data_IF_068833610012
#
_entry.id   IF_068833610012
#
_cell.length_a   1.000
_cell.length_b   1.000
_cell.length_c   1.000
_cell.angle_alpha   90.00
_cell.angle_beta   90.00
_cell.angle_gamma   90.00
#
_symmetry.space_group_name_H-M   'P 1'
#
loop_
_entity.id
_entity.type
_entity.pdbx_description
1 polymer ?
#
# COMPACT_ATOMS: atom_id res chain seq x y z
N UNK A 1 19.34 -19.39 6.12
CA UNK A 1 18.89 -20.19 5.10
C UNK A 1 17.25 -19.80 4.67
N UNK A 2 17.24 -19.35 3.36
CA UNK A 2 16.01 -18.63 3.08
C UNK A 2 14.69 -20.08 2.79
N UNK A 3 13.83 -20.26 3.02
CA UNK A 3 13.13 -21.71 3.16
C UNK A 3 12.30 -21.53 1.35
N UNK A 4 12.51 -22.67 0.89
CA UNK A 4 11.86 -22.91 -0.82
C UNK A 4 10.99 -22.75 -0.73
N UNK A 5 10.11 -22.75 0.19
CA UNK A 5 8.48 -22.26 -0.68
C UNK A 5 7.78 -21.95 0.58
N UNK A 6 6.85 -21.18 0.12
CA UNK A 6 5.85 -20.79 1.76
C UNK A 6 4.82 -21.13 2.49
N UNK A 7 4.86 -22.38 1.59
CA UNK A 7 4.07 -23.57 1.97
C UNK A 7 4.69 -23.98 3.82
N UNK A 8 6.25 -24.62 2.87
CA UNK A 8 6.89 -24.63 4.43
C UNK A 8 7.42 -23.43 4.78
N UNK A 9 7.68 -22.23 4.97
CA UNK A 9 7.85 -20.95 5.59
C UNK A 9 6.33 -20.68 6.87
N UNK A 10 5.14 -21.30 6.49
CA UNK A 10 3.52 -21.15 6.52
C UNK A 10 3.95 -22.11 7.80
N UNK A 11 3.88 -23.60 7.75
CA UNK A 11 4.56 -24.13 8.79
C UNK A 11 5.35 -24.20 9.94
N UNK A 12 6.42 -23.13 9.12
CA UNK A 12 7.78 -23.12 10.24
C UNK A 12 7.13 -21.82 11.63
N UNK A 13 6.20 -20.83 10.88
CA UNK A 13 5.38 -20.54 11.40
C UNK A 13 4.36 -20.36 12.53
N UNK A 14 3.77 -21.91 11.79
CA UNK A 14 2.89 -22.37 12.60
C UNK A 14 3.58 -22.90 13.51
N UNK A 15 4.68 -23.83 13.85
CA UNK A 15 4.79 -24.52 14.79
C UNK A 15 5.68 -23.53 15.61
N UNK A 16 6.82 -22.06 14.94
CA UNK A 16 7.83 -21.73 16.19
C UNK A 16 6.73 -20.52 16.71
N UNK A 17 5.89 -19.84 16.20
CA UNK A 17 4.90 -18.68 16.60
C UNK A 17 3.78 -19.77 16.75
N UNK A 18 3.37 -19.67 16.09
CA UNK A 18 1.54 -20.11 16.07
C UNK A 18 1.30 -21.12 16.87
N UNK A 19 1.93 -22.51 17.68
CA UNK A 19 1.81 -23.52 18.45
C UNK A 19 1.01 -23.14 19.25
N UNK A 20 0.46 -22.32 19.92
CA UNK A 20 -0.40 -22.50 21.07
C UNK A 20 -2.14 -22.15 20.00
N UNK A 21 -2.07 -21.98 18.84
CA UNK A 21 -3.40 -21.84 18.40
C UNK A 21 -4.00 -23.15 17.72
N UNK A 22 -5.00 -23.04 17.93
CA UNK A 22 -5.85 -24.85 17.36
C UNK A 22 -5.78 -24.56 15.89
N UNK A 23 -5.93 -23.77 14.94
CA UNK A 23 -5.65 -23.64 13.87
C UNK A 23 -4.30 -22.88 13.48
N UNK A 24 -3.11 -23.62 13.74
CA UNK A 24 -1.73 -22.74 13.66
C UNK A 24 -1.78 -22.77 12.06
N UNK A 25 -1.53 -23.34 11.32
CA UNK A 25 -1.76 -23.06 9.22
C UNK A 25 -2.46 -22.08 9.20
N UNK A 26 -3.98 -21.82 9.49
CA UNK A 26 -4.37 -20.59 9.57
C UNK A 26 -4.03 -19.26 9.69
N UNK A 27 -3.72 -19.11 11.40
CA UNK A 27 -2.65 -18.19 12.06
C UNK A 27 -1.68 -17.54 11.08
N UNK A 28 -1.03 -18.64 10.95
CA UNK A 28 -0.03 -18.37 10.04
C UNK A 28 0.12 -17.61 8.54
N UNK A 29 -1.02 -18.05 7.95
CA UNK A 29 -1.35 -17.76 6.42
C UNK A 29 -1.87 -16.05 6.86
N UNK A 30 -2.47 -15.54 8.21
CA UNK A 30 -2.86 -14.43 8.11
C UNK A 30 -1.85 -13.49 8.37
N UNK A 31 -0.74 -14.29 9.22
CA UNK A 31 0.17 -13.18 9.30
C UNK A 31 1.02 -12.86 8.16
N UNK A 32 1.03 -13.90 7.36
CA UNK A 32 1.73 -13.80 5.98
C UNK A 32 1.38 -12.75 4.87
N UNK A 33 -0.12 -12.57 5.33
CA UNK A 33 -1.07 -11.91 4.44
C UNK A 33 -0.42 -10.13 4.76
N UNK A 34 -0.36 -10.28 6.27
CA UNK A 34 0.38 -8.76 7.22
C UNK A 34 1.39 -8.68 6.27
N UNK A 35 2.40 -9.49 5.78
CA UNK A 35 3.73 -9.25 5.73
C UNK A 35 3.82 -8.80 4.18
N UNK A 36 2.71 -9.01 3.14
CA UNK A 36 2.70 -8.70 2.07
C UNK A 36 2.12 -7.25 1.92
N UNK A 37 1.36 -6.53 2.62
CA UNK A 37 0.89 -5.18 3.17
C UNK A 37 2.09 -4.86 3.98
N UNK A 38 3.11 -5.35 4.69
CA UNK A 38 4.21 -4.64 5.22
C UNK A 38 5.10 -4.19 4.33
N UNK A 39 5.51 -5.36 3.67
CA UNK A 39 6.28 -5.27 2.36
C UNK A 39 6.09 -3.60 1.48
N UNK A 40 4.85 -4.07 0.68
CA UNK A 40 4.59 -3.20 0.13
C UNK A 40 4.52 -1.52 0.53
N UNK A 41 4.15 -1.73 2.23
CA UNK A 41 4.10 -0.04 2.39
C UNK A 41 5.51 0.32 2.89
N UNK A 42 6.58 -0.45 3.30
CA UNK A 42 7.79 0.05 2.91
C UNK A 42 8.51 0.47 2.01
N UNK A 43 8.08 -0.70 1.20
CA UNK A 43 8.65 -0.32 -0.47
C UNK A 43 8.20 0.99 -1.01
N UNK A 44 6.83 0.97 -0.81
CA UNK A 44 6.39 2.62 -1.60
C UNK A 44 7.10 4.00 -0.56
N UNK A 45 7.35 3.59 0.54
CA UNK A 45 7.70 4.40 1.61
C UNK A 45 9.24 4.80 0.94
N UNK A 46 10.11 3.39 1.00
CA UNK A 46 11.47 3.63 -0.11
C UNK A 46 11.98 4.61 -1.19
N UNK A 47 10.39 4.51 -1.57
CA UNK A 47 10.09 5.38 -3.20
C UNK A 47 10.19 6.74 -2.94
N UNK A 48 9.94 7.01 -1.68
CA UNK A 48 10.02 8.30 -1.30
C UNK A 48 8.76 8.46 -1.50
N UNK A 49 7.65 7.93 -1.49
CA UNK A 49 6.10 8.09 -1.66
C UNK A 49 5.16 8.62 -0.69
N UNK A 50 5.84 8.05 0.77
CA UNK A 50 5.41 7.91 2.15
C UNK A 50 4.02 9.22 2.13
N UNK A 51 4.93 10.28 1.71
CA UNK A 51 4.09 11.84 2.27
C UNK A 51 2.62 11.66 1.43
N UNK A 52 2.24 11.10 0.27
CA UNK A 52 1.50 10.79 -0.79
C UNK A 52 0.29 9.61 0.05
N UNK A 53 0.94 8.68 0.83
CA UNK A 53 0.46 7.46 0.99
C UNK A 53 -0.87 7.46 2.19
N UNK A 54 -1.93 7.69 1.97
CA UNK A 54 -3.19 6.98 2.51
C UNK A 54 -3.05 6.07 2.59
N UNK A 55 -3.72 5.13 3.84
CA UNK A 55 -4.06 3.79 4.29
C UNK A 55 -5.81 3.82 4.45
N UNK A 56 -6.07 2.38 3.56
CA UNK A 56 -7.40 1.87 4.20
C UNK A 56 -8.46 3.07 3.77
N UNK A 57 -8.53 4.15 2.54
CA UNK A 57 -9.21 5.07 2.44
C UNK A 57 -10.36 4.55 1.24
N UNK A 58 -11.44 5.36 1.50
CA UNK A 58 -12.37 4.84 0.45
C UNK A 58 -12.01 5.61 -1.41
N UNK A 59 -12.68 5.10 -1.94
CA UNK A 59 -12.04 5.14 -3.54
C UNK A 59 -13.41 4.86 -4.25
N UNK A 60 -13.99 5.99 -4.73
CA UNK A 60 -15.30 6.34 -5.40
C UNK A 60 -15.21 5.44 -7.29
N UNK A 61 -16.18 4.97 -7.66
CA UNK A 61 -16.10 4.44 -9.20
C UNK A 61 -16.06 6.00 -9.81
N UNK A 62 -15.19 5.70 -11.00
CA UNK A 62 -15.55 6.52 -12.28
C UNK A 62 -16.73 6.83 -12.79
N UNK A 63 -17.15 8.15 -12.53
CA UNK A 63 -18.67 8.39 -12.86
C UNK A 63 -19.97 8.03 -11.91
N UNK A 64 -19.45 7.42 -11.00
CA UNK A 64 -20.19 7.10 -10.10
C UNK A 64 -20.25 6.73 -8.37
N UNK A 65 -20.38 8.39 -7.99
CA UNK A 65 -19.64 8.59 -6.26
C UNK A 65 -20.83 7.92 -5.02
N UNK A 66 -21.74 7.58 -5.77
CA UNK A 66 -22.33 6.65 -4.46
C UNK A 66 -21.94 5.07 -4.48
N UNK A 67 -20.83 5.15 -5.08
CA UNK A 67 -20.40 3.39 -4.67
C UNK A 67 -18.63 3.60 -4.56
N UNK A 68 -18.74 3.50 -3.68
CA UNK A 68 -17.03 3.71 -2.70
C UNK A 68 -16.81 2.20 -2.59
N UNK A 69 -15.23 1.94 -2.51
CA UNK A 69 -14.34 1.01 -1.86
C UNK A 69 -13.20 1.38 -1.35
N UNK A 70 -13.14 0.50 -0.19
CA UNK A 70 -11.76 1.01 0.30
C UNK A 70 -10.52 0.14 0.05
N UNK A 71 -9.41 0.92 -0.10
CA UNK A 71 -8.17 0.01 -0.89
C UNK A 71 -7.19 0.33 -0.14
N UNK A 72 -6.29 -0.87 -0.31
CA UNK A 72 -5.48 -1.32 0.92
C UNK A 72 -4.57 0.27 0.99
N UNK A 73 -3.86 0.86 -0.06
CA UNK A 73 -3.28 1.81 0.08
C UNK A 73 -3.63 3.02 -1.52
N UNK A 74 -3.44 4.23 -1.25
CA UNK A 74 -4.02 5.22 -2.09
C UNK A 74 -2.56 6.32 -2.27
N UNK A 75 -2.29 6.47 -2.96
CA UNK A 75 -1.24 8.02 -3.06
C UNK A 75 -2.40 9.28 -3.54
N UNK A 76 -1.58 10.23 -3.06
CA UNK A 76 -2.93 11.31 -3.62
C UNK A 76 -2.02 13.25 -3.39
N UNK A 77 -2.14 13.50 -4.04
CA UNK A 77 -1.31 14.64 -4.35
C UNK A 77 -1.35 15.42 -3.30
N UNK A 78 -0.13 16.03 -3.14
CA UNK A 78 0.27 16.94 -1.65
C UNK A 78 -0.01 18.57 -2.38
N UNK A 79 -1.03 19.68 -1.93
CA UNK A 79 -1.24 20.50 -1.88
C UNK A 79 -0.59 21.44 -1.00
N UNK A 80 -0.32 20.88 0.07
CA UNK A 80 0.65 22.32 1.38
C UNK A 80 1.43 21.10 1.95
N UNK A 81 2.06 21.63 2.57
CA UNK A 81 3.62 20.88 3.58
C UNK A 81 3.60 22.09 4.84
N UNK A 82 2.89 21.60 5.50
CA UNK A 82 3.40 22.59 7.15
C UNK A 82 4.27 21.84 8.23
N UNK A 83 4.95 22.32 9.03
CA UNK A 83 6.07 21.83 9.98
C UNK A 83 5.70 22.43 11.35
N UNK A 84 5.38 21.68 12.12
CA UNK A 84 4.55 21.76 13.78
C UNK A 84 5.62 20.69 14.42
N UNK A 85 5.49 21.84 15.86
CA UNK A 85 6.69 21.52 16.67
C UNK A 85 5.84 21.01 17.88
N UNK A 86 5.99 19.63 18.50
CA UNK A 86 5.02 19.13 20.14
C UNK A 86 5.94 19.05 20.85
N UNK A 87 5.79 19.18 22.37
CA UNK A 87 6.65 19.10 23.45
C UNK A 87 6.29 17.11 23.47
N UNK A 88 7.95 16.84 23.69
CA UNK A 88 7.97 15.59 24.31
C UNK A 88 7.81 15.32 25.37
N UNK A 89 6.34 15.38 25.85
CA UNK A 89 5.96 15.53 27.62
C UNK A 89 5.50 13.41 27.93
N UNK A 90 5.64 13.06 27.03
CA UNK A 90 6.44 11.45 27.45
C UNK A 90 4.44 10.83 27.34
N UNK A 91 3.27 11.91 26.53
CA UNK A 91 2.23 11.63 26.62
C UNK A 91 1.58 11.38 24.81
N UNK A 92 0.67 10.59 24.35
CA UNK A 92 0.40 10.84 23.25
C UNK A 92 0.08 11.80 22.12
N UNK A 93 0.45 12.05 20.94
CA UNK A 93 0.93 12.70 20.18
C UNK A 93 -1.32 12.52 19.02
N UNK A 94 -2.12 13.46 19.54
CA UNK A 94 -3.03 13.38 19.06
C UNK A 94 -3.38 14.33 18.32
N UNK A 95 -4.55 14.21 17.64
CA UNK A 95 -4.74 14.67 16.26
C UNK A 95 -5.28 16.14 17.19
N UNK A 96 -5.56 16.46 18.16
CA UNK A 96 -5.94 17.48 18.78
C UNK A 96 -4.54 18.16 19.17
N UNK A 97 -3.61 17.76 19.48
CA UNK A 97 -2.13 17.93 19.45
C UNK A 97 -2.01 19.09 18.46
N UNK A 98 -2.22 18.06 17.75
CA UNK A 98 -1.40 18.38 16.16
C UNK A 98 -2.28 19.25 15.53
N UNK A 99 -3.34 19.66 15.41
CA UNK A 99 -4.39 20.86 15.01
C UNK A 99 -4.14 22.29 15.44
N UNK A 100 -4.22 22.26 16.76
CA UNK A 100 -3.77 23.09 17.49
C UNK A 100 -2.13 24.34 17.19
N UNK A 101 -1.02 23.24 16.76
CA UNK A 101 -0.06 23.58 17.02
C UNK A 101 -0.14 24.15 15.04
N UNK A 102 -1.42 23.89 14.31
CA UNK A 102 -0.89 24.11 13.14
C UNK A 102 -2.29 25.14 12.59
N UNK A 103 -2.89 25.30 13.88
CA UNK A 103 -3.79 26.79 13.66
C UNK A 103 -3.51 28.21 13.23
N UNK A 104 -1.93 28.06 13.69
CA UNK A 104 -1.25 29.73 13.11
C UNK A 104 -0.72 29.83 11.67
N UNK A 105 -0.78 28.58 10.81
CA UNK A 105 -0.50 28.00 9.54
C UNK A 105 -1.82 28.23 8.60
N UNK A 106 -2.76 27.60 9.40
CA UNK A 106 -4.05 26.88 8.33
C UNK A 106 -5.28 27.08 8.74
N UNK A 107 -6.19 27.71 8.92
CA UNK A 107 -7.58 27.68 9.29
C UNK A 107 -7.93 26.51 9.13
N UNK A 108 -7.62 25.58 10.11
CA UNK A 108 -8.41 24.38 10.77
C UNK A 108 -9.72 24.01 10.78
N UNK A 109 -10.19 25.27 10.80
CA UNK A 109 -11.73 25.06 10.80
C UNK A 109 -12.93 24.80 10.03
N UNK A 110 -11.90 24.33 8.88
CA UNK A 110 -12.66 24.04 7.34
C UNK A 110 -12.90 22.53 7.72
N UNK A 111 -12.14 22.00 8.23
CA UNK A 111 -11.57 20.41 8.64
C UNK A 111 -12.31 19.77 9.83
N UNK A 112 -13.25 18.33 9.23
CA UNK A 112 -13.50 17.91 10.62
C UNK A 112 -12.50 16.88 11.10
N UNK A 113 -12.37 17.25 12.50
CA UNK A 113 -11.53 16.85 13.65
C UNK A 113 -11.56 15.09 13.50
N UNK A 114 -10.45 14.14 12.88
CA UNK A 114 -10.08 12.86 13.46
C UNK A 114 -9.47 12.50 14.67
N UNK A 115 -10.24 11.51 15.64
CA UNK A 115 -9.54 11.13 17.15
C UNK A 115 -8.57 9.72 16.56
N UNK A 116 -7.80 10.14 15.89
CA UNK A 116 -6.61 9.61 15.42
C UNK A 116 -5.55 9.80 16.38
N UNK A 117 -4.23 9.06 16.66
CA UNK A 117 -2.97 9.46 17.83
C UNK A 117 -2.03 9.20 16.68
N UNK A 118 -0.76 9.80 16.23
CA UNK A 118 0.10 9.49 15.17
C UNK A 118 1.09 8.82 16.56
N UNK A 119 1.36 9.18 17.62
CA UNK A 119 1.78 7.94 18.56
C UNK A 119 0.93 7.87 19.61
N UNK A 120 0.90 6.78 20.21
CA UNK A 120 0.44 6.29 21.64
C UNK A 120 1.64 6.41 22.79
N UNK A 121 0.76 6.49 24.16
CA UNK A 121 1.93 6.34 25.42
C UNK A 121 2.74 4.62 25.24
N UNK A 122 2.22 4.05 24.23
CA UNK A 122 3.25 2.54 24.28
C UNK A 122 4.01 2.70 23.17
N UNK A 123 4.14 3.55 22.77
CA UNK A 123 4.98 4.30 21.21
C UNK A 123 4.59 3.46 20.48
N UNK A 124 3.35 2.83 20.16
CA UNK A 124 2.97 2.31 18.46
C UNK A 124 2.73 3.77 18.06
N UNK A 125 3.24 3.90 16.89
CA UNK A 125 2.96 4.55 15.81
C UNK A 125 2.03 4.36 14.70
N UNK A 126 1.24 5.86 14.80
CA UNK A 126 -0.27 5.38 13.56
C UNK A 126 0.82 5.62 12.04
N UNK A 127 1.01 5.06 11.13
CA UNK A 127 1.05 5.20 9.63
C UNK A 127 0.11 6.20 9.09
N UNK A 128 0.46 6.91 8.25
CA UNK A 128 -0.18 7.75 7.58
C UNK A 128 -1.36 8.40 8.67
N UNK A 129 -1.22 8.93 9.11
CA UNK A 129 -1.93 9.30 10.38
C UNK A 129 -3.07 10.78 10.13
N UNK A 130 -4.30 10.44 9.28
CA UNK A 130 -4.95 11.00 9.07
C UNK A 130 -5.39 12.34 10.74
N UNK A 131 -5.34 13.55 10.34
CA UNK A 131 -5.80 14.35 11.81
C UNK A 131 -7.09 15.24 11.57
N UNK A 132 -7.83 15.56 10.42
CA UNK A 132 -8.50 16.47 9.67
C UNK A 132 -8.70 15.95 8.52
N UNK A 133 -10.42 16.45 7.84
CA UNK A 133 -10.61 16.33 6.83
C UNK A 133 -11.94 16.97 6.36
N UNK A 134 -12.14 17.69 5.10
CA UNK A 134 -12.66 18.20 4.42
C UNK A 134 -13.80 17.62 3.44
N UNK A 135 -14.38 18.38 2.80
CA UNK A 135 -14.97 17.44 1.14
C UNK A 135 -14.04 17.83 0.09
N UNK A 136 -12.74 18.68 0.29
CA UNK A 136 -12.11 18.88 -0.54
C UNK A 136 -10.99 18.31 -0.41
N UNK A 137 -10.30 18.42 0.79
CA UNK A 137 -8.73 17.72 1.27
C UNK A 137 -8.77 17.36 2.69
N UNK A 138 -7.65 16.83 2.68
CA UNK A 138 -7.11 15.98 4.56
C UNK A 138 -6.16 16.37 4.44
N UNK A 139 -5.69 15.93 6.24
CA UNK A 139 -4.81 16.58 6.23
C UNK A 139 -3.89 15.24 7.19
N UNK A 140 -2.55 14.93 6.88
CA UNK A 140 -2.02 13.61 7.30
C UNK A 140 -0.77 14.29 7.89
N UNK A 141 -0.37 13.45 9.08
CA UNK A 141 0.48 14.18 9.85
C UNK A 141 1.47 13.06 9.91
N UNK A 142 3.06 12.82 9.90
CA UNK A 142 3.92 12.04 10.08
C UNK A 142 5.01 12.79 10.68
N UNK A 143 6.30 12.18 11.32
CA UNK A 143 7.44 12.72 11.83
C UNK A 143 8.41 13.10 11.20
N UNK A 144 8.81 14.22 11.09
CA UNK A 144 10.67 14.94 10.74
C UNK A 144 11.53 14.53 11.47
N UNK A 145 11.49 14.16 12.54
CA UNK A 145 12.46 14.30 13.62
C UNK A 145 11.92 14.04 14.98
N UNK A 146 12.52 12.61 15.54
CA UNK A 146 12.11 12.52 16.69
C UNK A 146 13.40 12.94 18.00
N UNK A 147 13.16 14.62 18.56
CA UNK A 147 13.85 14.80 19.66
C UNK A 147 13.63 14.57 21.24
N UNK A 148 14.68 14.58 21.82
CA UNK A 148 14.90 14.39 23.38
C UNK A 148 13.09 15.45 24.38
N UNK A 149 13.14 16.92 23.53
CA UNK A 149 12.13 17.68 24.29
C UNK A 149 11.17 17.70 23.37
N UNK A 150 11.38 18.23 21.87
CA UNK A 150 10.43 18.23 21.26
C UNK A 150 10.31 17.09 19.98
N UNK A 151 9.00 17.16 19.47
CA UNK A 151 8.62 16.12 17.81
C UNK A 151 8.47 17.22 17.06
N UNK A 152 9.58 17.19 16.37
CA UNK A 152 9.18 18.07 14.91
C UNK A 152 8.31 16.91 13.73
N UNK A 153 7.17 17.72 13.43
CA UNK A 153 6.21 16.79 12.85
C UNK A 153 5.97 17.69 11.26
N UNK A 154 6.06 16.66 10.40
CA UNK A 154 5.79 17.26 8.80
C UNK A 154 3.46 17.44 8.81
N UNK A 155 2.68 17.99 8.59
CA UNK A 155 1.83 18.15 8.03
C UNK A 155 1.30 18.21 6.59
N UNK A 156 0.84 17.29 6.06
CA UNK A 156 0.53 17.62 4.50
C UNK A 156 -0.90 17.45 4.14
N UNK A 157 -1.63 18.13 3.24
CA UNK A 157 -2.72 18.23 3.05
C UNK A 157 -2.68 17.91 1.43
N UNK A 158 -3.33 16.55 1.46
CA UNK A 158 -3.73 16.17 0.77
C UNK A 158 -4.65 15.68 -0.25
N UNK A 159 -4.97 15.57 -1.64
CA UNK A 159 -6.76 16.11 -2.33
C UNK A 159 -7.18 14.89 -2.16
N UNK A 160 -8.19 14.74 -2.07
CA UNK A 160 -9.35 13.89 -2.02
C UNK A 160 -8.58 12.61 -2.60
N UNK A 161 -9.04 12.71 -4.32
CA UNK A 161 -8.71 11.99 -5.27
C UNK A 161 -7.22 11.61 -5.51
N UNK A 162 -7.03 10.63 -5.07
CA UNK A 162 -6.19 9.80 -5.71
C UNK A 162 -5.34 9.98 -6.89
N UNK A 163 -3.95 10.03 -7.13
CA UNK A 163 -3.06 9.45 -8.81
C UNK A 163 -2.61 7.94 -9.13
N UNK A 164 -2.96 7.02 -7.66
CA UNK A 164 -2.78 5.67 -7.71
C UNK A 164 -3.47 4.92 -6.85
N UNK A 165 -3.53 3.71 -6.89
CA UNK A 165 -3.66 3.03 -5.66
C UNK A 165 -3.04 1.86 -5.96
N UNK A 166 -2.94 1.02 -4.31
CA UNK A 166 -2.42 -0.18 -4.15
C UNK A 166 -3.78 -1.31 -3.55
N UNK A 167 -3.47 -2.60 -4.31
CA UNK A 167 -3.95 -3.66 -3.61
C UNK A 167 -3.65 -5.00 -3.15
N UNK A 168 -3.36 -5.27 -2.10
CA UNK A 168 -2.37 -6.61 -1.68
C UNK A 168 -3.27 -7.45 -1.29
N UNK A 169 -2.76 -8.79 -2.37
CA UNK A 169 -3.73 -9.88 -1.87
C UNK A 169 -2.70 -11.06 -2.11
N UNK A 170 -3.09 -11.88 -0.74
CA UNK A 170 -2.36 -13.23 -1.14
C UNK A 170 -3.39 -14.53 -2.10
N UNK A 171 -2.96 -14.85 -2.69
CA UNK A 171 -3.36 -15.93 -3.80
C UNK A 171 -2.80 -17.53 -3.73
N UNK A 172 -4.04 -18.36 -3.53
CA UNK A 172 -3.42 -20.11 -3.42
C UNK A 172 -3.86 -20.92 -2.39
N UNK A 173 -3.98 -22.06 -2.73
CA UNK A 173 -5.18 -23.18 -2.00
C UNK A 173 -4.79 -23.28 -1.16
N UNK A 174 -5.31 -23.62 0.32
CA UNK A 174 -5.71 -24.25 1.66
C UNK A 174 -5.56 -25.67 1.33
N UNK A 175 -4.80 -26.04 1.59
CA UNK A 175 -4.67 -27.83 1.71
C UNK A 175 -5.26 -28.51 2.12
N UNK A 176 -5.92 -29.45 1.17
CA UNK A 176 -7.32 -30.07 1.22
C UNK A 176 -8.73 -29.82 0.94
N UNK A 177 -8.29 -28.33 0.35
CA UNK A 177 -9.65 -27.53 -0.53
C UNK A 177 -9.78 -27.91 -2.01
N UNK A 178 -11.15 -27.95 -2.20
CA UNK A 178 -11.34 -28.45 -4.13
C UNK A 178 -12.09 -27.64 -4.28
N UNK A 179 -12.16 -26.56 -3.55
CA UNK A 179 -13.31 -25.31 -4.10
C UNK A 179 -11.77 -24.05 -4.47
N UNK A 180 -12.02 -23.43 -4.96
CA UNK A 180 -11.19 -22.48 -5.23
C UNK A 180 -11.26 -21.08 -3.53
N UNK A 181 -10.59 -20.78 -2.63
CA UNK A 181 -10.22 -20.12 -1.76
C UNK A 181 -11.21 -19.02 -1.85
N UNK A 182 -11.53 -19.04 -0.53
CA UNK A 182 -12.25 -17.47 -0.55
C UNK A 182 -11.51 -16.30 -0.53
N UNK A 183 -10.08 -16.50 -0.85
CA UNK A 183 -8.39 -15.07 -1.14
C UNK A 183 -9.02 -14.86 -2.28
N UNK A 184 -9.19 -15.59 -3.40
CA UNK A 184 -9.20 -16.10 -5.01
C UNK A 184 -10.97 -14.83 -5.10
N UNK A 185 -11.79 -15.27 -4.28
CA UNK A 185 -13.07 -14.23 -4.37
C UNK A 185 -12.56 -12.94 -4.36
N UNK A 186 -11.94 -12.71 -3.17
CA UNK A 186 -11.14 -11.57 -2.53
C UNK A 186 -10.20 -11.18 -3.09
N UNK A 187 -9.34 -11.25 -4.22
CA UNK A 187 -8.76 -10.87 -5.00
C UNK A 187 -9.67 -10.43 -6.51
N UNK A 188 -10.82 -10.75 -6.52
CA UNK A 188 -11.27 -10.36 -7.81
C UNK A 188 -12.28 -9.27 -7.48
N UNK A 189 -12.40 -8.81 -5.96
CA UNK A 189 -12.95 -8.07 -5.33
C UNK A 189 -12.30 -6.79 -5.76
N UNK A 190 -10.81 -6.95 -5.60
CA UNK A 190 -9.87 -5.31 -5.76
C UNK A 190 -9.53 -5.74 -7.11
N UNK A 191 -9.34 -6.98 -7.85
CA UNK A 191 -9.26 -6.55 -9.16
C UNK A 191 -10.85 -5.85 -10.16
N UNK A 192 -11.85 -5.81 -9.35
CA UNK A 192 -13.52 -5.41 -9.98
C UNK A 192 -12.91 -3.36 -9.39
N UNK A 193 -12.55 -3.39 -8.38
CA UNK A 193 -12.37 -1.64 -8.10
C UNK A 193 -11.29 -0.84 -8.87
N UNK A 194 -10.45 -2.13 -9.23
CA UNK A 194 -9.37 -1.74 -9.94
C UNK A 194 -9.67 -1.33 -11.43
N UNK A 195 -10.84 -1.57 -12.31
CA UNK A 195 -11.35 -1.85 -13.54
C UNK A 195 -12.39 -0.58 -13.22
N UNK A 196 -13.27 -0.30 -12.26
CA UNK A 196 -14.00 0.64 -12.42
C UNK A 196 -13.48 1.98 -11.44
N UNK A 197 -12.33 2.19 -10.73
CA UNK A 197 -11.56 3.29 -10.14
C UNK A 197 -11.50 4.27 -11.05
N UNK A 198 -10.89 4.52 -12.07
CA UNK A 198 -9.83 4.67 -13.25
C UNK A 198 -10.93 5.50 -14.51
N UNK A 199 -10.69 6.52 -15.08
CA UNK A 199 -11.26 7.01 -16.08
C UNK A 199 -10.65 6.30 -17.76
N UNK A 200 -9.38 5.89 -17.40
CA UNK A 200 -8.90 4.60 -18.05
C UNK A 200 -9.08 3.05 -18.48
N UNK A 201 -10.44 3.18 -19.00
CA UNK A 201 -10.62 2.05 -19.56
C UNK A 201 -10.26 0.83 -20.44
N UNK A 202 -10.28 -0.79 -20.05
CA UNK A 202 -9.89 -1.57 -20.71
C UNK A 202 -10.65 -1.62 -21.81
N UNK A 203 -10.11 -1.96 -23.01
CA UNK A 203 -11.82 -2.70 -24.29
C UNK A 203 -10.75 -3.33 -24.86
N UNK A 204 -11.29 -4.50 -25.46
CA UNK A 204 -10.50 -5.49 -26.63
C UNK A 204 -11.55 -5.27 -27.86
N UNK A 205 -10.65 -5.18 -28.98
CA UNK A 205 -11.33 -5.59 -30.24
C UNK A 205 -11.36 -7.14 -30.30
N UNK A 206 -12.07 -7.33 -31.70
CA UNK A 206 -12.50 -8.39 -32.28
C UNK A 206 -11.44 -9.31 -32.41
N UNK A 207 -10.18 -9.26 -32.93
CA UNK A 207 -9.02 -9.55 -33.02
C UNK A 207 -8.20 -9.88 -31.12
N UNK A 208 -8.90 -9.47 -30.62
CA UNK A 208 -8.51 -9.44 -29.05
C UNK A 208 -7.22 -9.09 -28.64
N UNK A 209 -7.12 -7.58 -29.16
CA UNK A 209 -5.77 -6.72 -29.15
C UNK A 209 -6.64 -5.54 -27.60
N UNK A 210 -5.76 -5.62 -26.63
CA UNK A 210 -6.09 -5.00 -25.32
C UNK A 210 -5.80 -3.04 -26.13
N UNK A 211 -6.79 -2.14 -25.74
CA UNK A 211 -6.73 -0.97 -26.07
C UNK A 211 -7.65 -0.48 -24.77
N UNK A 212 -7.31 1.16 -24.94
CA UNK A 212 -7.73 1.76 -23.69
C UNK A 212 -8.48 2.68 -24.14
N UNK A 213 -9.49 2.91 -23.40
CA UNK A 213 -10.54 4.47 -24.06
C UNK A 213 -10.93 4.85 -22.78
N UNK A 214 -10.54 6.75 -22.99
CA UNK A 214 -10.95 7.62 -21.90
C UNK A 214 -11.78 9.05 -22.78
N UNK A 215 -12.48 9.34 -22.11
CA UNK A 215 -13.01 10.33 -22.67
C UNK A 215 -12.32 11.71 -22.13
N UNK A 216 -12.48 12.45 -23.31
CA UNK A 216 -11.45 13.95 -23.11
C UNK A 216 -12.61 14.89 -22.31
N UNK A 217 -12.18 16.15 -21.91
CA UNK A 217 -13.03 17.52 -21.38
C UNK A 217 -14.25 17.47 -22.29
N UNK A 218 -14.20 17.43 -23.98
CA UNK A 218 -15.30 18.12 -24.62
C UNK A 218 -16.31 16.32 -24.81
N UNK A 219 -15.93 15.69 -24.29
CA UNK A 219 -16.29 14.02 -24.05
C UNK A 219 -16.34 13.27 -25.65
N UNK A 220 -15.91 13.66 -26.05
CA UNK A 220 -14.91 12.46 -27.15
C UNK A 220 -14.42 11.11 -26.41
N UNK A 221 -14.34 10.07 -27.16
CA UNK A 221 -13.76 9.24 -27.07
C UNK A 221 -12.57 9.26 -27.51
N UNK A 222 -11.00 9.34 -26.75
CA UNK A 222 -9.91 8.74 -27.22
C UNK A 222 -9.29 7.57 -26.76
N UNK A 223 -9.37 6.60 -28.15
CA UNK A 223 -8.81 5.43 -27.70
C UNK A 223 -7.52 4.77 -28.65
N UNK A 224 -6.48 4.34 -28.24
CA UNK A 224 -5.26 4.04 -28.15
C UNK A 224 -4.97 2.54 -27.86
N UNK A 225 -3.87 1.92 -27.77
CA UNK A 225 -3.51 0.55 -27.80
C UNK A 225 -2.98 0.93 -26.32
N UNK A 226 -3.35 0.14 -25.05
CA UNK A 226 -4.20 0.38 -23.80
C UNK A 226 -2.24 1.08 -23.11
N UNK A 227 -1.22 0.41 -23.17
CA UNK A 227 -0.03 0.61 -22.88
C UNK A 227 0.56 2.07 -23.21
N UNK A 228 0.18 2.33 -24.49
CA UNK A 228 0.52 3.30 -25.23
C UNK A 228 -0.17 4.65 -24.53
N UNK A 229 -1.30 4.40 -24.52
CA UNK A 229 -2.12 5.61 -24.08
C UNK A 229 -2.54 5.83 -22.71
N UNK A 230 -1.85 4.29 -21.70
CA UNK A 230 -1.55 4.63 -20.06
C UNK A 230 -0.49 5.15 -20.07
N UNK A 231 0.87 5.12 -21.15
CA UNK A 231 2.24 6.13 -20.55
C UNK A 231 2.28 7.73 -21.34
N UNK A 232 0.90 7.54 -22.44
CA UNK A 232 0.67 9.06 -22.75
C UNK A 232 -0.36 9.81 -21.46
N UNK A 233 -0.78 9.37 -20.73
CA UNK A 233 -1.68 9.83 -19.79
C UNK A 233 -0.93 10.41 -18.47
N UNK A 234 0.42 9.45 -18.41
CA UNK A 234 1.41 9.52 -17.21
C UNK A 234 2.04 10.82 -17.23
N UNK A 235 2.78 10.20 -18.66
CA UNK A 235 3.76 11.54 -19.17
C UNK A 235 3.31 12.80 -19.69
N UNK A 236 1.94 13.14 -20.12
CA UNK A 236 1.38 13.99 -20.59
C UNK A 236 0.68 15.50 -19.46
N UNK A 237 0.81 16.55 -19.80
CA UNK A 237 0.24 17.73 -18.96
C UNK A 237 -1.07 18.05 -19.23
N UNK A 238 -1.80 16.75 -20.08
CA UNK A 238 -3.64 17.15 -20.25
C UNK A 238 -4.15 17.14 -19.03
N UNK A 239 -4.39 18.30 -18.65
CA UNK A 239 -5.23 17.57 -17.21
C UNK A 239 -6.38 17.35 -17.70
N UNK A 240 -7.19 17.43 -18.57
CA UNK A 240 -8.76 16.49 -18.85
C UNK A 240 -8.28 15.14 -18.93
N UNK A 241 -6.89 14.61 -19.32
CA UNK A 241 -6.81 13.04 -19.39
C UNK A 241 -6.12 12.59 -17.81
N UNK A 242 -5.57 13.66 -16.91
CA UNK A 242 -5.17 13.25 -15.88
C UNK A 242 -6.40 13.65 -14.70
N UNK A 243 -7.23 14.65 -14.71
CA UNK A 243 -8.37 15.04 -13.49
C UNK A 243 -9.05 13.43 -13.03
N UNK A 244 -9.14 12.74 -13.71
CA UNK A 244 -9.91 11.61 -13.61
C UNK A 244 -9.05 10.24 -13.39
N UNK A 245 -7.59 9.96 -14.06
CA UNK A 245 -6.68 8.96 -14.20
C UNK A 245 -6.77 8.61 -12.75
N UNK A 246 -6.43 7.18 -12.46
CA UNK A 246 -5.98 6.66 -11.11
C UNK A 246 -5.16 5.48 -11.65
N UNK A 247 -4.02 5.91 -11.33
CA UNK A 247 -2.90 4.65 -11.84
C UNK A 247 -3.30 3.15 -10.63
N UNK A 248 -3.19 2.26 -10.84
CA UNK A 248 -3.77 0.95 -10.56
C UNK A 248 -2.91 -0.34 -10.28
N UNK A 249 -2.36 -0.47 -9.05
CA UNK A 249 -1.40 -1.45 -9.21
C UNK A 249 -1.98 -2.91 -7.45
N UNK A 250 -1.70 -3.69 -8.51
CA UNK A 250 -2.11 -4.88 -7.51
C UNK A 250 -0.50 -5.88 -7.43
N UNK A 251 -0.61 -5.96 -5.65
CA UNK A 251 0.48 -6.77 -5.70
C UNK A 251 0.00 -8.22 -4.69
N UNK A 252 0.62 -9.06 -5.24
CA UNK A 252 0.33 -10.53 -5.36
C UNK A 252 1.32 -11.50 -4.92
N UNK A 253 1.41 -12.30 -4.02
CA UNK A 253 2.01 -12.68 -3.15
C UNK A 253 1.28 -14.54 -3.53
N UNK A 254 2.01 -15.75 -3.96
CA UNK A 254 1.59 -17.12 -3.74
C UNK A 254 1.62 -17.77 -2.19
N UNK A 255 0.67 -18.49 -2.20
CA UNK A 255 0.48 -19.67 -1.05
C UNK A 255 -0.19 -21.33 -1.36
N UNK A 256 0.92 -21.75 -1.93
CA UNK A 256 0.52 -23.09 -2.23
C UNK A 256 0.77 -23.46 -3.88
N UNK A 257 1.66 -23.60 -4.05
CA UNK A 257 2.39 -23.98 -5.57
C UNK A 257 1.29 -23.53 -7.26
N UNK A 258 0.67 -22.55 -6.88
CA UNK A 258 -0.04 -22.06 -8.15
C UNK A 258 0.92 -21.51 -9.43
N UNK A 259 2.64 -21.37 -9.36
CA UNK A 259 2.63 -20.78 -10.41
C UNK A 259 4.21 -21.20 -10.75
N UNK A 260 3.95 -20.93 -12.02
CA UNK A 260 5.96 -20.55 -12.84
C UNK A 260 5.32 -19.18 -13.38
N UNK A 261 6.09 -18.27 -13.80
CA UNK A 261 5.69 -17.11 -14.95
C UNK A 261 5.73 -17.39 -15.88
N UNK A 262 5.54 -18.17 -16.43
CA UNK A 262 5.49 -19.21 -17.58
C UNK A 262 4.22 -19.64 -18.23
N UNK A 263 3.50 -20.07 -17.15
CA UNK A 263 2.05 -20.44 -17.45
C UNK A 263 1.12 -19.74 -16.66
N UNK A 264 0.49 -18.79 -16.65
CA UNK A 264 -0.22 -18.24 -15.74
C UNK A 264 -1.62 -19.11 -15.57
N UNK A 265 -2.42 -19.35 -14.30
CA UNK A 265 -3.43 -19.92 -14.25
C UNK A 265 -4.69 -18.85 -14.78
N UNK A 266 -5.42 -19.38 -14.70
CA UNK A 266 -7.02 -18.27 -14.89
C UNK A 266 -7.18 -17.30 -14.34
N UNK A 267 -7.08 -17.01 -12.95
CA UNK A 267 -7.38 -16.58 -12.08
C UNK A 267 -5.80 -14.93 -11.89
N UNK A 268 -4.57 -15.70 -12.32
CA UNK A 268 -3.83 -14.57 -12.31
C UNK A 268 -4.12 -13.40 -13.54
N UNK A 269 -4.87 -14.16 -14.73
CA UNK A 269 -4.94 -14.10 -16.04
C UNK A 269 -5.82 -12.62 -15.95
N UNK A 270 -7.10 -12.78 -14.98
CA UNK A 270 -8.21 -12.19 -14.23
C UNK A 270 -7.22 -11.11 -13.70
N UNK A 271 -6.34 -10.94 -12.98
CA UNK A 271 -6.12 -10.06 -12.05
C UNK A 271 -5.09 -9.04 -13.43
N UNK A 272 -4.44 -10.16 -13.92
CA UNK A 272 -3.46 -9.11 -14.80
C UNK A 272 -4.08 -8.13 -16.08
N UNK A 273 -5.27 -8.61 -16.26
CA UNK A 273 -6.45 -7.82 -16.99
C UNK A 273 -7.11 -6.78 -16.79
N UNK A 274 -7.04 -7.02 -15.40
CA UNK A 274 -7.78 -6.02 -13.73
C UNK A 274 -7.16 -5.08 -14.20
N UNK A 275 -5.48 -4.96 -13.41
CA UNK A 275 -4.91 -3.62 -13.16
C UNK A 275 -4.07 -3.60 -14.10
N UNK A 276 -3.77 -2.18 -14.01
CA UNK A 276 -2.99 -1.40 -14.67
C UNK A 276 -1.62 -1.93 -14.82
N UNK A 277 -0.84 -2.28 -13.25
CA UNK A 277 0.51 -2.73 -12.78
C UNK A 277 -0.44 -4.08 -12.08
N UNK A 278 0.47 -5.49 -12.44
CA UNK A 278 0.29 -6.50 -11.17
C UNK A 278 1.57 -7.01 -10.98
N UNK A 279 1.99 -6.64 -9.37
CA UNK A 279 3.08 -7.36 -9.35
C UNK A 279 3.02 -8.31 -8.47
N UNK A 280 4.20 -9.45 -8.58
CA UNK A 280 3.91 -10.92 -8.21
C UNK A 280 5.12 -10.83 -7.02
N UNK A 281 5.03 -10.60 -5.56
CA UNK A 281 5.97 -10.86 -4.65
C UNK A 281 6.53 -12.57 -4.32
N UNK A 282 7.47 -13.01 -4.68
CA UNK A 282 8.32 -13.69 -4.78
C UNK A 282 7.98 -15.02 -3.81
N UNK A 283 8.53 -16.33 -3.55
CA UNK A 283 8.36 -17.17 -2.61
C UNK A 283 9.87 -16.61 -1.93
N UNK A 284 10.59 -16.66 -2.61
CA UNK A 284 11.96 -16.07 -2.36
C UNK A 284 12.24 -14.82 -1.46
N UNK A 285 11.90 -13.78 -2.06
CA UNK A 285 11.75 -12.08 -1.18
C UNK A 285 10.95 -12.47 -0.02
N UNK A 286 9.45 -13.23 0.01
CA UNK A 286 8.65 -12.99 1.05
C UNK A 286 9.83 -13.86 2.56
N UNK A 287 10.42 -15.17 1.76
CA UNK A 287 11.24 -16.24 2.66
C UNK A 287 12.36 -14.90 3.39
N UNK A 288 12.84 -14.15 2.71
CA UNK A 288 13.80 -13.74 2.97
C UNK A 288 13.55 -12.87 3.64
N UNK A 289 12.20 -11.97 3.95
CA UNK A 289 12.05 -10.60 4.87
C UNK A 289 11.85 -11.74 5.67
N UNK A 290 10.58 -12.93 6.21
CA UNK A 290 10.84 -13.36 7.40
C UNK A 290 11.90 -13.71 8.25
N UNK A 291 12.55 -14.79 7.24
CA UNK A 291 13.85 -15.13 7.61
C UNK A 291 14.65 -14.10 8.60
N UNK A 292 15.02 -12.71 7.75
CA UNK A 292 15.88 -12.05 8.28
C UNK A 292 15.47 -10.97 9.42
N UNK A 293 14.00 -10.74 9.77
CA UNK A 293 13.22 -10.07 10.22
C UNK A 293 12.64 -10.43 11.48
N UNK A 294 11.92 -12.14 11.45
CA UNK A 294 11.24 -12.88 12.44
C UNK A 294 11.75 -13.40 12.80
N UNK A 295 12.67 -14.93 12.02
CA UNK A 295 12.95 -16.07 12.78
C UNK A 295 14.46 -15.91 13.20
N UNK A 296 15.48 -15.35 12.33
CA UNK A 296 16.82 -15.38 12.48
C UNK A 296 16.97 -13.93 12.71
N UNK A 297 16.64 -12.66 13.39
CA UNK A 297 17.06 -11.72 13.12
C UNK A 297 18.46 -11.33 13.69
N UNK A 298 19.35 -10.45 13.02
CA UNK A 298 20.52 -9.81 13.63
C UNK A 298 19.90 -8.62 14.71
N UNK A 299 21.09 -8.48 15.54
CA UNK A 299 20.73 -7.69 16.74
C UNK A 299 19.89 -6.26 16.65
N UNK A 300 20.18 -6.02 15.51
CA UNK A 300 19.19 -4.65 14.89
C UNK A 300 18.22 -4.66 14.39
N UNK A 301 17.55 -6.09 14.29
CA UNK A 301 16.43 -6.68 13.61
C UNK A 301 15.47 -7.08 14.46
N UNK A 302 16.16 -7.37 15.58
CA UNK A 302 15.15 -7.97 16.83
C UNK A 302 13.89 -7.07 17.56
N UNK A 303 14.07 -5.72 17.17
CA UNK A 303 12.86 -4.65 17.29
C UNK A 303 11.48 -5.60 16.35
N UNK A 304 11.66 -5.49 15.21
CA UNK A 304 11.12 -6.22 14.42
C UNK A 304 10.59 -7.64 14.82
N UNK A 305 11.13 -8.29 15.14
CA UNK A 305 10.66 -9.73 15.61
C UNK A 305 9.98 -9.33 17.08
N UNK A 306 10.39 -8.80 17.71
CA UNK A 306 9.82 -8.42 19.09
C UNK A 306 8.02 -7.62 19.06
N UNK A 307 7.72 -6.62 18.07
CA UNK A 307 6.91 -6.13 17.67
C UNK A 307 5.87 -6.76 16.94
N UNK A 308 6.47 -8.24 16.48
CA UNK A 308 5.83 -9.08 15.65
C UNK A 308 4.84 -10.36 16.27
N UNK A 309 5.80 -10.39 17.50
CA UNK A 309 5.21 -11.18 18.54
C UNK A 309 4.53 -10.97 19.41
N UNK A 310 4.92 -9.62 19.94
CA UNK A 310 3.28 -9.14 20.89
C UNK A 310 1.84 -8.95 20.26
N UNK A 311 2.54 -8.97 18.64
CA UNK A 311 1.06 -9.00 17.92
C UNK A 311 0.38 -10.23 17.96
N UNK A 312 1.63 -11.09 17.94
CA UNK A 312 0.35 -12.83 17.36
C UNK A 312 1.31 -13.28 18.98
N UNK A 313 0.72 -13.06 20.21
CA UNK A 313 0.91 -13.57 21.67
C UNK A 313 -0.35 -14.35 21.25
N UNK A 314 -0.62 -15.19 22.06
CA UNK A 314 -2.26 -15.84 22.59
C UNK A 314 -2.70 -14.69 24.52
N UNK A 315 -1.81 -14.31 24.76
CA UNK A 315 -2.88 -13.24 25.87
C UNK A 315 -2.48 -11.76 24.64
N UNK A 316 -2.67 -11.76 23.73
CA UNK A 316 -2.77 -10.53 22.55
C UNK A 316 -3.83 -9.04 23.17
N UNK A 317 -3.08 -8.24 23.61
CA UNK A 317 -3.82 -6.88 24.17
C UNK A 317 -3.71 -5.73 23.31
N UNK A 318 -2.82 -6.26 22.40
CA UNK A 318 -2.76 -5.06 21.27
C UNK A 318 -2.42 -5.16 19.83
N UNK A 319 -2.71 -4.92 18.67
CA UNK A 319 -1.96 -5.30 17.52
C UNK A 319 -0.91 -3.64 17.18
N UNK A 320 0.30 -4.11 17.25
CA UNK A 320 1.57 -3.50 16.97
C UNK A 320 2.17 -3.44 15.68
N UNK A 321 2.15 -4.36 15.03
CA UNK A 321 2.67 -4.87 13.99
C UNK A 321 1.73 -5.12 12.41
N UNK A 322 1.68 -4.18 12.24
CA UNK A 322 0.36 -4.09 11.27
C UNK A 322 0.81 -2.83 10.11
N UNK A 323 0.36 -2.64 8.68
CA UNK A 323 0.39 -1.56 7.74
C UNK A 323 0.07 0.01 8.65
N UNK A 324 -1.10 0.09 9.62
CA UNK A 324 -1.82 1.06 10.39
C UNK A 324 -0.87 1.10 11.55
N UNK A 325 -0.32 0.22 12.27
CA UNK A 325 -0.46 0.58 13.36
C UNK A 325 1.05 -0.21 13.72
N UNK A 326 2.03 0.24 13.51
CA UNK A 326 3.54 -0.20 13.76
C UNK A 326 4.16 0.34 15.36
N UNK A 327 5.05 -0.43 16.52
CA UNK A 327 5.68 -0.04 17.20
C UNK A 327 7.32 1.24 16.45
N UNK A 328 7.30 1.97 17.29
CA UNK A 328 8.09 3.44 16.46
C UNK A 328 9.71 2.64 15.94
N UNK A 329 10.04 1.27 16.82
CA UNK A 329 11.18 1.24 16.87
C UNK A 329 11.53 0.06 16.08
N UNK A 330 10.67 -0.96 15.83
CA UNK A 330 10.49 -1.79 14.68
C UNK A 330 9.96 -0.83 13.25
N UNK A 331 9.47 -0.21 13.34
CA UNK A 331 9.19 1.19 11.95
C UNK A 331 10.36 1.43 11.90
N UNK A 332 10.94 2.28 12.91
CA UNK A 332 12.55 2.83 12.17
C UNK A 332 13.51 1.37 11.79
N UNK A 333 13.99 0.38 12.41
CA UNK A 333 14.13 -1.06 12.02
C UNK A 333 13.93 -0.94 10.84
N UNK A 334 13.09 -1.02 10.11
CA UNK A 334 12.10 -1.65 8.60
C UNK A 334 12.41 -0.77 7.66
N UNK A 335 12.04 0.89 8.08
CA UNK A 335 12.99 1.48 7.28
C UNK A 335 14.21 1.47 7.02
N UNK A 336 15.34 0.94 7.80
CA UNK A 336 16.36 1.18 7.75
C UNK A 336 16.65 -0.32 6.89
N UNK A 337 16.03 -1.28 6.59
CA UNK A 337 16.35 -2.75 6.41
C UNK A 337 15.81 -2.15 4.75
N UNK A 338 14.77 -1.26 4.79
CA UNK A 338 14.22 -1.29 2.88
C UNK A 338 15.09 -0.06 2.56
N UNK A 339 16.01 0.73 3.21
CA UNK A 339 16.56 1.59 2.59
C UNK A 339 17.88 0.88 2.46
N UNK A 340 18.52 0.01 3.34
CA UNK A 340 20.05 0.08 2.83
C UNK A 340 20.07 -1.56 1.80
N UNK A 341 18.99 -2.46 1.67
CA UNK A 341 18.42 -3.43 1.10
C UNK A 341 17.34 -2.81 -0.26
N UNK A 342 17.58 -1.61 -0.75
CA UNK A 342 15.90 -1.51 -1.82
C UNK A 342 16.91 -2.11 -3.36
N UNK A 343 18.03 -2.39 -3.45
CA UNK A 343 17.42 -2.80 -5.01
C UNK A 343 17.35 -4.70 -5.28
N UNK A 344 17.78 -4.90 -3.06
CA UNK A 344 17.29 -6.55 -3.50
C UNK A 344 15.74 -6.75 -3.54
N UNK A 345 15.62 -5.91 -2.72
CA UNK A 345 14.13 -5.89 -2.30
C UNK A 345 13.21 -5.50 -3.83
N UNK A 346 13.79 -4.48 -4.64
CA UNK A 346 13.19 -4.54 -5.79
C UNK A 346 12.77 -5.86 -6.90
N UNK A 347 14.12 -6.66 -6.49
CA UNK A 347 14.41 -7.63 -7.14
C UNK A 347 13.46 -9.16 -6.25
N UNK A 348 12.81 -8.62 -4.98
CA UNK A 348 11.52 -9.85 -4.76
C UNK A 348 10.14 -9.91 -5.87
N UNK A 349 10.17 -9.04 -7.02
CA UNK A 349 8.61 -8.60 -7.20
C UNK A 349 9.25 -9.03 -8.73
N UNK A 350 8.21 -9.86 -9.46
CA UNK A 350 8.26 -10.27 -10.51
C UNK A 350 7.14 -8.97 -11.53
N UNK A 351 7.21 -8.39 -12.48
CA UNK A 351 6.20 -7.66 -12.86
C UNK A 351 5.51 -8.72 -13.69
N UNK A 352 3.96 -8.63 -14.15
CA UNK A 352 3.20 -9.46 -14.68
C UNK A 352 2.24 -8.81 -15.32
N UNK A 353 2.12 -7.74 -15.38
CA UNK A 353 1.32 -6.60 -16.33
C UNK A 353 1.78 -5.64 -16.07
N UNK A 354 2.69 -4.46 -16.61
CA UNK A 354 2.40 -4.89 -18.16
C UNK A 354 3.03 -5.66 -18.62
N UNK A 355 3.23 -6.40 -19.58
CA UNK A 355 4.19 -7.25 -20.21
C UNK A 355 5.33 -6.32 -20.63
N UNK A 356 7.01 -6.84 -20.22
CA UNK A 356 8.46 -6.43 -20.82
C UNK A 356 8.64 -4.99 -20.09
N UNK A 357 7.30 -4.44 -19.20
CA UNK A 357 7.98 -3.40 -17.91
C UNK A 357 8.54 -3.62 -16.58
N UNK A 358 9.24 -3.18 -16.51
CA UNK A 358 9.99 -3.25 -14.82
C UNK A 358 9.42 -2.49 -13.60
N UNK A 359 10.12 -3.33 -12.44
CA UNK A 359 9.65 -2.41 -11.35
C UNK A 359 10.48 -0.96 -11.01
N UNK A 360 11.16 -0.34 -11.76
CA UNK A 360 12.04 0.96 -12.49
C UNK A 360 10.78 1.94 -13.15
N UNK A 361 9.93 1.32 -14.41
CA UNK A 361 9.47 1.92 -14.67
C UNK A 361 8.18 2.12 -13.97
N UNK A 362 7.59 1.30 -12.91
CA UNK A 362 6.68 1.65 -12.18
C UNK A 362 6.94 2.97 -11.16
N UNK A 363 8.11 2.60 -10.48
CA UNK A 363 8.91 3.34 -9.55
C UNK A 363 8.91 5.38 -10.53
N UNK A 364 8.98 5.07 -11.87
CA UNK A 364 9.11 6.64 -12.48
C UNK A 364 7.83 6.97 -12.97
N UNK A 365 6.64 6.43 -13.02
CA UNK A 365 5.33 6.67 -13.69
C UNK A 365 4.78 7.47 -12.59
N UNK A 366 5.13 6.49 -11.21
CA UNK A 366 4.61 6.98 -9.55
C UNK A 366 5.26 8.52 -9.51
N UNK A 367 6.33 8.32 -9.80
CA UNK A 367 7.32 9.64 -9.69
C UNK A 367 6.69 10.86 -10.69
N UNK A 368 6.30 10.51 -11.70
CA UNK A 368 5.88 11.36 -12.57
C UNK A 368 4.87 12.07 -12.44
N UNK A 369 3.82 10.90 -12.09
CA UNK A 369 2.77 11.54 -11.56
C UNK A 369 2.47 12.17 -10.16
N UNK A 370 3.22 11.70 -9.54
CA UNK A 370 3.35 12.45 -8.29
C UNK A 370 4.36 14.20 -8.48
N UNK A 371 4.80 14.15 -9.30
CA UNK A 371 5.29 15.66 -9.95
C UNK A 371 4.59 16.81 -10.56
N UNK A 372 3.55 16.26 -10.80
CA UNK A 372 2.52 16.99 -11.58
C UNK A 372 1.75 18.04 -10.83
N UNK A 373 1.34 19.31 -11.62
CA UNK A 373 1.20 20.36 -10.93
C UNK A 373 -0.77 20.15 -10.70
N UNK A 374 -0.90 19.17 -9.52
CA UNK A 374 -2.58 18.95 -9.19
C UNK A 374 -3.31 20.21 -9.11
N UNK A 375 -2.65 20.81 -8.23
CA UNK A 375 -3.59 22.04 -8.28
C UNK A 375 -4.17 22.59 -9.27
N UNK A 376 -3.47 22.63 -10.19
CA UNK A 376 -3.75 23.54 -11.84
C UNK A 376 -4.92 22.07 -12.36
N UNK A 377 -4.78 20.83 -12.61
CA UNK A 377 -5.12 19.78 -12.52
C UNK A 377 -6.69 19.63 -12.07
N UNK A 378 -6.63 20.00 -11.01
CA UNK A 378 -7.86 19.50 -9.91
C UNK A 378 -9.46 19.43 -10.83
#
# INVERSE_FOLDING_TARGET
MAYESIDKLQNALGEEVFHYTKDRKKAAGRALGTMVEIITYYLIKSWGLNNSTSIERGLVEYGNEDISHNVEYSLHPIINTYEVKIPNDGKSITATKVLRALESQLDISKFRKKNNNLLDTHNVLRNACTIGESDESFLLTSFKSIGQDEYALLVFEQMQKPYAMFECKRVGVEEGMKKGPQTIEKAKQGAYVARAASSLQKIRTNSGEKYGIIYRGNGEPYIKPYVELMDEIIYSDDTALLQKFILTIGVVSNHGNWFTAENHNKELKVLAESYDWLMFLTDHGLSQFISELLLHPSEEYKKVQKAFARSYTANKKRNVFTKVRMDIEADAALRRYFSDNLDEIESWFNIIAPIEKTIKELKNELGALRSKDWEEIR
#
